data_IF_425768969138
#
_entry.id   IF_425768969138
#
_cell.length_a   1.000
_cell.length_b   1.000
_cell.length_c   1.000
_cell.angle_alpha   90.00
_cell.angle_beta   90.00
_cell.angle_gamma   90.00
#
_symmetry.space_group_name_H-M   'P 1'
#
loop_
_entity.id
_entity.type
_entity.pdbx_description
1 polymer ?
#
# COMPACT_ATOMS: atom_id res chain seq x y z
N UNK A 1 4.55 5.17 -18.31
CA UNK A 1 4.15 4.97 -16.27
C UNK A 1 5.23 5.16 -15.89
N UNK A 2 5.41 5.74 -14.98
CA UNK A 2 6.65 5.45 -13.56
C UNK A 2 6.09 5.16 -12.45
N UNK A 3 6.56 3.99 -12.01
CA UNK A 3 5.82 3.23 -10.75
C UNK A 3 7.30 3.22 -10.00
N UNK A 4 7.02 3.58 -8.69
CA UNK A 4 7.83 4.21 -8.03
C UNK A 4 7.64 3.04 -6.53
N UNK A 5 7.96 1.63 -6.44
CA UNK A 5 7.71 0.90 -6.14
C UNK A 5 8.41 0.68 -5.01
N UNK A 6 8.46 0.24 -3.29
CA UNK A 6 9.11 0.05 -2.47
C UNK A 6 10.53 0.63 -1.86
N UNK A 7 9.85 2.59 -2.08
CA UNK A 7 10.67 3.21 -1.53
C UNK A 7 11.02 3.17 -0.11
N UNK A 8 11.69 3.26 0.50
CA UNK A 8 11.93 2.82 2.12
C UNK A 8 12.67 4.70 2.55
N UNK A 9 11.07 5.41 2.54
CA UNK A 9 10.95 7.02 3.39
C UNK A 9 11.52 7.01 4.49
N UNK A 10 11.20 5.59 6.02
CA UNK A 10 12.58 5.98 6.93
C UNK A 10 13.15 4.65 7.27
N UNK A 11 13.90 4.52 7.89
CA UNK A 11 14.52 3.40 8.37
C UNK A 11 15.35 4.03 9.86
N UNK A 12 15.13 3.42 10.79
CA UNK A 12 15.81 3.29 12.11
C UNK A 12 16.90 3.00 12.65
N UNK A 13 17.41 2.40 11.26
CA UNK A 13 18.63 1.57 11.48
C UNK A 13 18.73 -0.01 11.90
N UNK A 14 18.49 -0.42 10.77
CA UNK A 14 19.13 -2.05 10.20
C UNK A 14 18.44 -3.07 12.06
N UNK A 15 18.76 -2.52 12.95
CA UNK A 15 18.36 -3.77 14.47
C UNK A 15 17.26 -4.55 14.10
N UNK A 16 16.78 -5.87 14.76
CA UNK A 16 15.82 -6.61 15.00
C UNK A 16 14.58 -5.68 15.50
N UNK A 17 13.96 -4.27 15.72
CA UNK A 17 13.32 -3.30 16.44
C UNK A 17 13.34 -2.26 15.12
N UNK A 18 13.86 -2.25 14.70
CA UNK A 18 13.79 -1.09 13.72
C UNK A 18 12.92 -1.15 12.75
N UNK A 19 11.85 0.20 12.99
CA UNK A 19 11.14 0.28 12.42
C UNK A 19 11.46 1.04 10.87
N UNK A 20 10.77 0.55 9.83
CA UNK A 20 10.95 0.87 8.45
C UNK A 20 9.45 1.31 7.86
N UNK A 21 9.41 2.49 6.94
CA UNK A 21 8.52 2.95 6.60
C UNK A 21 8.96 2.50 4.87
N UNK A 22 7.89 2.40 4.48
CA UNK A 22 7.84 2.39 2.98
C UNK A 22 6.84 3.09 1.63
N UNK A 23 7.02 4.24 0.60
CA UNK A 23 5.82 4.21 0.00
C UNK A 23 6.09 3.45 -1.17
N UNK A 24 4.66 3.52 -1.66
CA UNK A 24 4.16 2.36 -2.75
C UNK A 24 3.56 3.59 -3.85
N UNK A 25 3.98 4.31 -4.81
CA UNK A 25 3.12 5.04 -5.85
C UNK A 25 3.26 4.39 -7.41
N UNK A 26 2.32 4.87 -7.87
CA UNK A 26 2.38 4.64 -9.40
C UNK A 26 1.73 6.42 -9.71
N UNK A 27 2.39 7.04 -11.01
CA UNK A 27 2.49 7.84 -11.60
C UNK A 27 2.25 7.64 -13.25
N UNK A 28 1.45 8.74 -14.06
CA UNK A 28 1.79 9.17 -15.48
C UNK A 28 3.62 9.32 -15.67
N UNK A 29 3.59 9.54 -16.86
CA UNK A 29 4.82 9.90 -17.60
C UNK A 29 5.22 11.41 -17.12
N UNK A 30 4.23 11.90 -16.99
CA UNK A 30 4.33 13.48 -16.57
C UNK A 30 4.36 14.09 -15.03
N UNK A 31 4.13 12.78 -14.42
CA UNK A 31 4.44 12.75 -12.85
C UNK A 31 2.49 13.15 -12.47
N UNK A 32 2.03 12.87 -12.87
CA UNK A 32 0.35 13.03 -12.36
C UNK A 32 0.32 11.73 -11.44
N UNK A 33 -0.61 11.86 -10.32
CA UNK A 33 -0.84 10.65 -9.49
C UNK A 33 -2.09 10.57 -9.49
N UNK A 34 -2.91 10.84 -9.97
CA UNK A 34 -4.02 10.65 -10.93
C UNK A 34 -4.80 10.82 -12.04
N UNK A 35 -5.49 9.64 -12.66
CA UNK A 35 -6.25 10.43 -13.87
C UNK A 35 -7.71 10.59 -13.43
N UNK A 36 -8.18 11.45 -13.77
CA UNK A 36 -9.57 11.67 -13.04
C UNK A 36 -10.21 11.95 -11.74
N UNK A 37 -8.93 11.65 -11.10
CA UNK A 37 -9.25 12.37 -9.64
C UNK A 37 -9.21 10.76 -8.73
N UNK A 38 -8.66 9.48 -9.85
CA UNK A 38 -8.40 8.76 -8.94
C UNK A 38 -7.36 7.74 -9.46
N UNK A 39 -6.29 7.45 -8.68
CA UNK A 39 -5.34 6.63 -8.83
C UNK A 39 -4.96 4.90 -9.48
N UNK A 40 -6.34 4.46 -9.37
CA UNK A 40 -6.35 3.78 -10.23
C UNK A 40 -6.84 3.07 -11.76
N UNK A 41 -7.18 4.40 -12.07
CA UNK A 41 -6.88 4.43 -13.72
C UNK A 41 -5.31 4.47 -14.43
N UNK A 42 -4.18 4.61 -13.22
CA UNK A 42 -3.21 4.85 -13.75
C UNK A 42 -2.06 3.77 -13.95
N UNK A 43 -2.97 2.53 -13.13
CA UNK A 43 -2.36 1.18 -12.83
C UNK A 43 -2.60 -0.03 -13.79
N UNK A 44 -2.17 -1.30 -14.13
CA UNK A 44 -2.49 -2.20 -14.52
C UNK A 44 -2.86 -3.27 -13.67
N UNK A 45 -3.37 -4.30 -13.75
CA UNK A 45 -3.72 -5.32 -13.41
C UNK A 45 -2.75 -6.04 -12.31
N UNK A 46 -1.27 -5.84 -12.92
CA UNK A 46 0.13 -6.17 -12.46
C UNK A 46 0.54 -5.42 -11.22
N UNK A 47 0.15 -3.95 -11.97
CA UNK A 47 0.44 -2.93 -10.41
C UNK A 47 0.11 -3.15 -9.63
N UNK A 48 -1.64 -3.77 -9.39
CA UNK A 48 -2.26 -4.20 -8.52
C UNK A 48 -2.00 -5.05 -7.58
N UNK A 49 -1.62 -6.12 -8.34
CA UNK A 49 -0.97 -7.44 -8.09
C UNK A 49 0.38 -7.04 -7.04
N UNK A 50 0.94 -6.31 -7.75
CA UNK A 50 2.24 -5.55 -6.98
C UNK A 50 2.09 -5.27 -5.65
N UNK A 51 0.87 -3.82 -5.40
CA UNK A 51 0.42 -3.51 -4.56
C UNK A 51 0.23 -4.41 -3.31
N UNK A 52 -0.64 -5.43 -3.47
CA UNK A 52 -1.04 -6.55 -2.66
C UNK A 52 0.01 -7.26 -2.15
N UNK A 53 0.89 -7.78 -2.73
CA UNK A 53 2.32 -8.21 -2.38
C UNK A 53 3.11 -7.02 -1.27
N UNK A 54 2.97 -5.90 -1.45
CA UNK A 54 3.78 -5.22 -0.90
C UNK A 54 2.92 -4.88 0.54
N UNK A 55 1.84 -5.06 0.17
CA UNK A 55 0.33 -4.75 1.51
C UNK A 55 0.86 -6.05 2.42
N UNK A 56 0.94 -7.55 1.91
CA UNK A 56 1.11 -8.67 2.74
C UNK A 56 2.50 -9.07 3.78
N UNK A 57 3.57 -8.01 3.16
CA UNK A 57 4.88 -7.49 3.80
C UNK A 57 4.71 -6.77 4.99
N UNK A 58 3.36 -5.60 4.93
CA UNK A 58 3.08 -4.70 5.77
C UNK A 58 2.55 -5.57 7.15
N UNK A 59 3.09 -5.10 8.13
CA UNK A 59 2.64 -4.71 9.53
C UNK A 59 1.43 -3.91 9.69
N UNK A 60 1.49 -2.51 8.92
CA UNK A 60 0.28 -1.57 9.18
C UNK A 60 0.40 -0.88 7.69
N UNK A 61 -0.68 -1.12 6.88
CA UNK A 61 -0.77 -0.20 5.82
C UNK A 61 -1.16 1.17 6.00
N UNK A 62 -0.80 2.30 5.92
CA UNK A 62 -0.96 3.71 6.07
C UNK A 62 -1.86 4.25 4.74
N UNK A 63 -2.85 4.94 5.10
CA UNK A 63 -3.87 5.43 3.76
C UNK A 63 -4.19 7.08 4.33
N UNK A 64 -4.17 8.03 3.67
CA UNK A 64 -4.90 8.89 3.65
C UNK A 64 -6.22 8.72 3.42
N UNK A 65 -7.25 9.74 4.42
CA UNK A 65 -8.18 9.64 4.06
C UNK A 65 -9.23 10.44 3.05
N UNK A 66 -8.75 11.17 2.31
CA UNK A 66 -8.63 11.51 0.89
C UNK A 66 -8.99 10.23 -0.74
N UNK A 67 -7.84 9.45 0.15
CA UNK A 67 -7.36 8.61 -0.80
C UNK A 67 -9.12 7.26 -0.49
N UNK A 68 -8.77 7.08 0.80
CA UNK A 68 -10.07 6.31 1.06
C UNK A 68 -11.48 6.56 0.84
N UNK A 69 -11.66 7.80 0.33
CA UNK A 69 -12.51 8.45 -0.10
C UNK A 69 -12.59 8.48 -1.83
N UNK A 70 -11.81 8.20 -2.27
CA UNK A 70 -11.38 8.84 -3.72
C UNK A 70 -12.01 7.49 -4.62
N UNK A 71 -10.92 6.69 -3.75
CA UNK A 71 -10.86 5.18 -4.33
C UNK A 71 -11.88 4.19 -4.23
N UNK A 72 -12.77 4.59 -2.85
CA UNK A 72 -13.42 3.38 -2.20
C UNK A 72 -13.27 2.10 -1.74
N UNK A 73 -12.35 2.45 -0.47
CA UNK A 73 -11.38 1.20 -0.30
C UNK A 73 -12.57 -0.06 0.97
N UNK A 74 -12.87 -0.12 0.36
CA UNK A 74 -14.16 -1.30 0.75
C UNK A 74 -13.53 -2.66 0.23
N UNK A 75 -12.75 -3.31 -0.39
CA UNK A 75 -11.77 -4.19 -0.73
C UNK A 75 -10.23 -4.25 -0.28
N UNK A 76 -10.07 -3.32 0.40
CA UNK A 76 -8.73 -3.58 0.97
C UNK A 76 -7.72 -4.45 1.43
N UNK A 77 -8.16 -5.86 1.50
CA UNK A 77 -8.03 -7.02 2.16
C UNK A 77 -6.66 -7.65 0.71
N UNK A 78 -6.03 -8.14 1.73
CA UNK A 78 -5.34 -8.67 0.47
C UNK A 78 -5.90 -10.20 0.06
N UNK A 79 -5.34 -10.68 -0.86
CA UNK A 79 -6.34 -12.12 -1.61
C UNK A 79 -5.38 -13.07 -1.06
N UNK A 80 -6.22 -14.15 -1.04
CA UNK A 80 -6.23 -15.42 0.40
C UNK A 80 -4.57 -15.93 0.50
N UNK A 81 -4.15 -15.99 -0.98
CA UNK A 81 -2.65 -16.53 -0.86
C UNK A 81 -1.63 -15.63 -0.44
N UNK A 82 -1.84 -14.21 -0.16
CA UNK A 82 -1.00 -13.38 0.58
C UNK A 82 -1.73 -13.72 2.01
N UNK A 83 -2.79 -13.69 2.26
CA UNK A 83 -3.39 -13.94 3.79
C UNK A 83 -2.82 -14.94 4.48
N UNK A 84 -2.59 -16.16 3.44
CA UNK A 84 -1.98 -17.71 4.12
C UNK A 84 -0.58 -17.82 4.17
N UNK A 85 0.30 -16.62 3.20
CA UNK A 85 1.67 -16.84 3.32
C UNK A 85 1.92 -15.71 4.70
N UNK A 86 0.94 -14.96 5.13
CA UNK A 86 1.21 -14.44 6.50
C UNK A 86 0.72 -14.98 7.74
N UNK A 87 -0.43 -15.49 7.99
CA UNK A 87 -0.82 -16.93 8.58
C UNK A 87 0.46 -17.69 9.05
N UNK A 88 1.01 -18.55 7.74
CA UNK A 88 2.13 -19.30 7.88
C UNK A 88 3.46 -18.59 8.72
N UNK A 89 3.39 -17.20 8.43
CA UNK A 89 4.79 -16.27 9.36
C UNK A 89 4.26 -16.03 10.79
N UNK A 90 3.14 -16.41 11.20
CA UNK A 90 2.85 -15.86 12.41
C UNK A 90 2.46 -14.82 12.64
N UNK A 91 1.88 -13.81 11.44
CA UNK A 91 1.46 -12.76 11.14
C UNK A 91 -0.59 -12.49 11.13
N UNK A 92 -1.61 -11.34 11.82
CA UNK A 92 -2.53 -11.64 11.42
C UNK A 92 -2.91 -11.68 9.76
N UNK A 93 -3.76 -12.63 8.86
CA UNK A 93 -4.25 -13.41 7.90
C UNK A 93 -4.27 -11.88 7.08
N UNK A 94 -4.97 -10.83 7.86
CA UNK A 94 -5.27 -9.16 7.19
C UNK A 94 -4.36 -8.48 7.67
N UNK A 95 -3.61 -7.43 6.81
CA UNK A 95 -3.08 -6.16 7.69
C UNK A 95 -3.67 -5.17 7.95
N UNK A 96 -3.22 -4.77 9.09
CA UNK A 96 -3.98 -3.68 10.16
C UNK A 96 -3.65 -2.02 8.81
N UNK A 97 -5.01 -2.00 8.34
CA UNK A 97 -5.21 -0.13 8.18
C UNK A 97 -5.29 0.91 8.93
N UNK A 98 -4.39 1.69 8.95
CA UNK A 98 -4.49 3.12 9.70
C UNK A 98 -4.72 4.42 8.91
N UNK A 99 -5.89 4.63 8.64
CA UNK A 99 -6.61 5.99 7.89
C UNK A 99 -6.08 7.11 9.01
N UNK A 100 -4.98 8.10 8.44
CA UNK A 100 -4.23 9.59 8.70
C UNK A 100 -5.62 9.95 8.10
N UNK A 101 -5.97 11.00 8.92
CA UNK A 101 -6.94 12.32 8.42
C UNK A 101 -6.65 13.95 9.55
N UNK A 102 -6.09 14.53 8.71
CA UNK A 102 -5.91 15.85 9.15
C UNK A 102 -7.68 16.31 10.01
N UNK A 103 -8.59 16.07 9.36
CA UNK A 103 -9.87 16.61 9.79
C UNK A 103 -10.80 14.95 9.92
N UNK A 104 -11.74 15.12 10.51
CA UNK A 104 -12.49 14.01 10.40
C UNK A 104 -13.67 14.23 9.95
#
# INVERSE_FOLDING_TARGET
MHAAYAVDVVDSGGGPDAVFCRANMVESLDGAASLGGRSGGLGDPEDQRLMSVLRSHADVVLVGSGTVRAEGYGGAAVVESDAAWRAARGREPQPRFAVVSSRL
#
